data_IF_867267895523
#
_entry.id   IF_867267895523
#
_cell.length_a   1.000
_cell.length_b   1.000
_cell.length_c   1.000
_cell.angle_alpha   90.00
_cell.angle_beta   90.00
_cell.angle_gamma   90.00
#
_symmetry.space_group_name_H-M   'P 1'
#
loop_
_entity.id
_entity.type
_entity.pdbx_description
1 polymer ?
#
# COMPACT_ATOMS: atom_id res chain seq x y z
N UNK A 1 8.82 -14.39 27.00
CA UNK A 1 9.39 -12.76 25.92
C UNK A 1 9.69 -12.88 24.56
N UNK A 2 8.75 -12.92 23.57
CA UNK A 2 9.69 -13.05 22.20
C UNK A 2 9.87 -11.49 22.02
N UNK A 3 11.19 -11.85 21.65
CA UNK A 3 11.62 -10.64 21.07
C UNK A 3 11.41 -10.21 19.64
N UNK A 4 10.58 -9.87 19.24
CA UNK A 4 10.46 -9.30 17.93
C UNK A 4 11.36 -8.80 17.17
N UNK A 5 11.82 -9.44 15.92
CA UNK A 5 13.28 -8.54 15.28
C UNK A 5 12.65 -8.19 13.82
N UNK A 6 12.94 -6.76 13.29
CA UNK A 6 13.00 -6.50 12.35
C UNK A 6 13.52 -7.39 11.25
N UNK A 7 12.32 -7.51 10.67
CA UNK A 7 12.58 -8.79 9.24
C UNK A 7 12.74 -7.65 7.72
N UNK A 8 12.38 -6.35 7.68
CA UNK A 8 12.76 -5.66 6.52
C UNK A 8 12.19 -4.42 6.46
N UNK A 9 12.54 -3.10 6.13
CA UNK A 9 12.21 -2.09 6.21
C UNK A 9 12.46 -1.07 5.00
N UNK A 10 11.23 -0.55 4.00
CA UNK A 10 11.37 0.64 3.41
C UNK A 10 10.88 1.41 3.27
N UNK A 11 11.09 3.20 2.41
CA UNK A 11 10.82 4.33 2.63
C UNK A 11 8.92 4.00 1.37
N UNK A 12 8.26 3.88 1.95
CA UNK A 12 7.09 3.53 1.08
C UNK A 12 6.10 5.24 1.47
N UNK A 13 6.76 5.97 1.98
CA UNK A 13 5.81 7.08 0.83
C UNK A 13 6.79 8.82 1.86
N UNK A 14 6.94 9.92 1.36
CA UNK A 14 7.21 11.07 1.95
C UNK A 14 6.05 11.53 2.79
N UNK A 15 4.56 11.30 2.53
CA UNK A 15 3.81 11.77 3.02
C UNK A 15 2.89 10.68 4.19
N UNK A 16 2.37 11.10 5.10
CA UNK A 16 1.70 10.13 5.84
C UNK A 16 0.97 8.80 5.32
N UNK A 17 1.22 7.52 5.82
CA UNK A 17 0.70 6.53 5.55
C UNK A 17 -0.72 5.94 6.63
N UNK A 18 -1.80 5.93 6.24
CA UNK A 18 -2.99 5.98 7.10
C UNK A 18 -3.14 4.48 7.35
N UNK A 19 -3.25 3.32 6.57
CA UNK A 19 -2.71 2.11 6.60
C UNK A 19 -2.26 1.24 6.14
N UNK A 20 -1.23 0.15 5.98
CA UNK A 20 -1.13 -0.86 5.79
C UNK A 20 -1.43 -2.44 5.85
N UNK A 21 -2.10 -2.86 5.13
CA UNK A 21 -2.70 -4.04 5.48
C UNK A 21 -1.85 -5.18 4.60
N UNK A 22 -1.59 -6.66 5.04
CA UNK A 22 -1.44 -7.95 4.53
C UNK A 22 -2.95 -8.72 3.29
N UNK A 23 -2.50 -9.26 2.24
CA UNK A 23 -3.88 -9.64 1.43
C UNK A 23 -4.43 -10.74 2.53
N UNK A 24 -5.46 -11.27 2.90
CA UNK A 24 -5.94 -12.26 3.40
C UNK A 24 -5.57 -13.35 2.87
N UNK A 25 -4.68 -13.72 1.94
CA UNK A 25 -4.73 -14.86 1.43
C UNK A 25 -3.29 -15.04 0.86
N UNK A 26 -2.19 -13.63 1.12
CA UNK A 26 -0.94 -14.11 1.24
C UNK A 26 -0.40 -12.79 2.44
N UNK A 27 0.63 -13.83 3.12
CA UNK A 27 1.28 -13.22 4.23
C UNK A 27 2.70 -12.61 3.69
N UNK A 28 2.83 -12.33 1.97
CA UNK A 28 4.16 -11.73 1.04
C UNK A 28 3.71 -10.48 0.65
N UNK A 29 2.24 -10.58 0.31
CA UNK A 29 1.59 -9.44 -0.60
C UNK A 29 1.09 -8.29 0.68
N UNK A 30 1.39 -6.59 0.58
CA UNK A 30 0.27 -6.60 1.19
C UNK A 30 0.28 -4.94 0.06
N UNK A 31 -0.50 -4.17 1.24
CA UNK A 31 -0.59 -2.69 0.28
C UNK A 31 -1.19 -1.71 1.83
N UNK A 32 -0.47 -0.41 1.07
CA UNK A 32 0.04 0.77 1.91
C UNK A 32 -0.76 1.92 1.27
N UNK A 33 -1.66 2.50 2.05
CA UNK A 33 -2.61 3.78 1.62
C UNK A 33 -2.44 4.73 2.40
N UNK A 34 -1.91 5.88 1.88
CA UNK A 34 -2.09 7.57 2.81
C UNK A 34 -2.93 8.62 1.88
N UNK A 35 -1.88 9.96 2.04
CA UNK A 35 -2.00 10.88 1.46
C UNK A 35 -1.22 10.59 0.16
N UNK A 36 -2.05 11.16 -0.64
CA UNK A 36 -1.59 10.96 -2.12
C UNK A 36 -0.70 9.33 -2.73
N UNK A 37 -0.96 8.61 -2.02
CA UNK A 37 -0.34 7.05 -2.64
C UNK A 37 -1.50 5.80 -2.16
N UNK A 38 -1.15 4.81 -3.04
CA UNK A 38 -1.66 3.62 -2.76
C UNK A 38 -0.31 2.60 -3.52
N UNK A 39 0.31 1.75 -3.36
CA UNK A 39 1.49 1.18 -3.03
C UNK A 39 1.16 -0.27 -3.26
N UNK A 40 1.26 -1.36 -3.68
CA UNK A 40 1.42 -2.64 -4.01
C UNK A 40 2.63 -2.72 -3.52
N UNK A 41 2.99 -3.94 -1.92
CA UNK A 41 4.17 -3.97 -1.50
C UNK A 41 4.53 -5.65 -2.08
N UNK A 42 5.95 -6.02 -1.86
CA UNK A 42 5.95 -7.49 -1.52
C UNK A 42 7.04 -8.01 -0.43
N UNK A 43 6.84 -8.49 0.56
CA UNK A 43 8.41 -8.89 0.90
C UNK A 43 8.89 -10.10 0.50
N UNK A 44 10.36 -9.67 0.07
CA UNK A 44 11.01 -10.68 -0.24
C UNK A 44 12.25 -11.37 0.42
N UNK A 45 11.73 -12.25 1.17
CA UNK A 45 13.10 -12.55 2.06
C UNK A 45 13.43 -11.48 3.55
N UNK A 46 14.23 -10.60 2.99
CA UNK A 46 15.23 -9.41 4.35
C UNK A 46 14.22 -8.30 3.34
N UNK A 47 13.87 -8.10 2.51
CA UNK A 47 13.57 -7.31 1.72
C UNK A 47 12.20 -6.92 1.17
N UNK A 48 11.79 -5.44 1.43
CA UNK A 48 10.51 -4.73 1.27
C UNK A 48 10.38 -3.87 -0.02
N UNK A 49 9.68 -4.60 -0.80
CA UNK A 49 9.57 -4.11 -2.29
C UNK A 49 8.35 -3.32 -2.36
N UNK A 50 8.13 -2.44 -2.89
CA UNK A 50 6.76 -1.70 -3.56
C UNK A 50 6.94 -1.06 -4.75
N UNK A 51 5.64 -0.91 -5.53
CA UNK A 51 5.12 -0.34 -6.94
C UNK A 51 3.80 0.80 -6.43
N UNK A 52 4.12 2.08 -6.97
CA UNK A 52 2.93 3.00 -7.15
C UNK A 52 2.19 2.57 -8.10
N UNK A 53 0.90 2.21 -7.18
CA UNK A 53 -0.31 1.55 -7.89
C UNK A 53 -0.68 3.04 -8.93
N UNK A 54 -1.07 2.36 -10.39
CA UNK A 54 -1.63 3.81 -10.97
C UNK A 54 -3.35 3.91 -10.62
N UNK A 55 -3.48 5.17 -9.90
CA UNK A 55 -4.41 5.71 -9.56
C UNK A 55 -5.37 6.69 -11.01
N UNK A 56 -6.00 5.61 -11.10
CA UNK A 56 -7.29 6.04 -12.24
C UNK A 56 -8.58 6.47 -11.52
N UNK A 57 -8.93 7.65 -11.29
CA UNK A 57 -10.21 8.04 -10.78
C UNK A 57 -11.01 8.03 -12.24
N UNK A 58 -12.37 7.73 -12.06
CA UNK A 58 -13.29 8.31 -13.53
C UNK A 58 -14.12 8.84 -12.88
N UNK A 59 -14.36 10.35 -13.05
CA UNK A 59 -14.39 11.33 -12.94
C UNK A 59 -15.28 11.84 -14.32
N UNK A 60 -17.01 11.70 -14.21
CA UNK A 60 -17.73 12.09 -15.30
C UNK A 60 -17.36 11.90 -16.76
N UNK A 61 -17.08 10.39 -16.72
CA UNK A 61 -16.29 9.46 -18.00
C UNK A 61 -15.27 9.54 -18.72
N UNK A 62 -14.70 10.62 -18.26
CA UNK A 62 -13.41 10.67 -17.95
C UNK A 62 -12.21 10.19 -17.14
N UNK A 63 -11.02 10.01 -17.64
CA UNK A 63 -10.14 9.34 -17.37
C UNK A 63 -9.14 10.42 -16.35
N UNK A 64 -8.90 10.78 -15.27
CA UNK A 64 -8.67 12.53 -14.95
C UNK A 64 -7.99 11.64 -13.54
N UNK A 65 -6.86 12.08 -13.29
CA UNK A 65 -5.81 11.43 -12.18
C UNK A 65 -5.85 12.76 -11.21
N UNK A 66 -7.25 12.68 -10.27
CA UNK A 66 -7.21 13.62 -9.27
C UNK A 66 -6.71 12.62 -8.10
N UNK A 67 -5.99 13.14 -7.55
CA UNK A 67 -4.88 12.39 -6.93
C UNK A 67 -6.09 12.33 -5.48
N UNK A 68 -6.81 11.48 -4.93
CA UNK A 68 -7.38 11.60 -3.45
C UNK A 68 -6.85 10.92 -2.61
N UNK A 69 -7.10 11.75 -0.90
CA UNK A 69 -6.27 11.08 -0.49
C UNK A 69 -7.23 10.29 0.40
N UNK A 70 -6.31 8.80 0.37
CA UNK A 70 -6.80 7.35 0.63
C UNK A 70 -7.18 6.97 2.02
N UNK A 71 -7.64 6.97 2.78
CA UNK A 71 -8.12 6.85 4.27
C UNK A 71 -8.14 5.89 4.73
N UNK A 72 -8.96 4.74 3.47
CA UNK A 72 -9.21 3.10 3.86
C UNK A 72 -8.75 2.45 2.76
N UNK A 73 -8.91 0.72 3.06
CA UNK A 73 -8.71 -0.31 1.95
C UNK A 73 -9.58 -1.44 2.32
N UNK A 74 -9.79 -2.05 1.18
CA UNK A 74 -11.00 -2.91 1.51
C UNK A 74 -10.34 -4.70 0.41
N UNK A 75 -10.25 -5.30 0.95
CA UNK A 75 -10.08 -6.72 -0.12
C UNK A 75 -11.32 -6.82 -0.30
N UNK A 76 -11.65 -7.40 -2.15
CA UNK A 76 -12.48 -8.02 -2.20
C UNK A 76 -12.19 -9.33 -2.08
N UNK A 77 -13.69 -10.69 -2.73
CA UNK A 77 -13.64 -11.78 -2.64
C UNK A 77 -12.83 -12.10 -3.72
#
# INVERSE_FOLDING_TARGET
>A
YVIGINVATATASEERIFRALFRPNSDTHFVSVGVKHLKFGSIAGNTLVHQKALMTTMVDGKRSTKMQTMLSIAFGP
#
